data_IF_926687355654
#
_entry.id   IF_926687355654
#
_cell.length_a   1.000
_cell.length_b   1.000
_cell.length_c   1.000
_cell.angle_alpha   90.00
_cell.angle_beta   90.00
_cell.angle_gamma   90.00
#
_symmetry.space_group_name_H-M   'P 1'
#
loop_
_entity.id
_entity.type
_entity.pdbx_description
1 polymer ?
#
# COMPACT_ATOMS: atom_id res chain seq x y z
N UNK A 1 -0.35 25.47 56.15
CA UNK A 1 0.30 25.58 54.47
C UNK A 1 0.46 24.62 53.49
N UNK A 2 -0.68 24.22 52.66
CA UNK A 2 -0.63 22.95 51.77
C UNK A 2 0.30 23.17 51.03
N UNK A 3 1.26 23.18 50.52
CA UNK A 3 1.96 23.54 49.10
C UNK A 3 1.37 23.02 48.06
N UNK A 4 0.72 23.91 47.45
CA UNK A 4 0.21 23.38 46.04
C UNK A 4 1.44 22.45 45.46
N UNK A 5 1.28 21.35 45.04
CA UNK A 5 2.78 20.72 44.05
C UNK A 5 1.69 21.35 43.16
N UNK A 6 2.76 21.99 42.11
CA UNK A 6 2.41 22.47 40.22
C UNK A 6 3.24 20.87 39.65
N UNK A 7 2.06 20.30 39.05
CA UNK A 7 2.29 19.11 38.23
C UNK A 7 3.29 19.32 36.98
N UNK A 8 4.46 18.17 37.23
CA UNK A 8 5.67 18.52 35.91
C UNK A 8 5.37 18.96 34.44
N UNK A 9 5.73 19.93 34.03
CA UNK A 9 5.24 20.27 32.39
C UNK A 9 5.69 19.11 32.01
N UNK A 10 4.33 18.66 31.02
CA UNK A 10 4.92 17.46 30.12
C UNK A 10 5.37 18.54 29.09
N UNK A 11 6.74 18.07 28.52
CA UNK A 11 7.11 18.28 27.85
C UNK A 11 6.31 18.33 26.57
N UNK A 12 6.05 19.52 26.17
CA UNK A 12 5.21 19.40 24.64
C UNK A 12 5.87 19.06 23.66
N UNK A 13 5.38 17.74 23.20
CA UNK A 13 5.50 16.93 22.16
C UNK A 13 5.39 17.27 21.07
N UNK A 14 6.17 18.25 20.51
CA UNK A 14 6.06 18.61 19.12
C UNK A 14 6.06 17.71 18.12
N UNK A 15 4.79 16.75 18.05
CA UNK A 15 5.10 16.56 16.94
C UNK A 15 5.27 16.73 15.47
N UNK A 16 6.19 16.91 14.86
CA UNK A 16 6.77 17.56 13.75
C UNK A 16 5.13 17.70 12.81
N UNK A 17 4.49 18.68 12.70
CA UNK A 17 3.29 18.64 12.38
C UNK A 17 3.34 18.51 11.23
N UNK A 18 2.70 17.29 10.47
CA UNK A 18 2.27 17.17 9.11
C UNK A 18 2.09 18.51 8.52
N UNK A 19 2.38 18.97 7.43
CA UNK A 19 2.44 20.47 6.80
C UNK A 19 0.78 19.64 6.46
N UNK A 20 -0.22 20.14 6.39
CA UNK A 20 -1.09 19.79 6.17
C UNK A 20 -1.48 20.41 4.75
N UNK A 21 -1.05 20.66 3.88
CA UNK A 21 -0.93 21.88 2.71
C UNK A 21 0.95 21.90 1.87
N UNK A 22 0.73 22.58 0.88
CA UNK A 22 2.27 22.42 0.05
C UNK A 22 2.91 21.94 -0.09
N UNK A 23 4.44 21.02 -0.37
CA UNK A 23 4.48 20.18 -1.17
C UNK A 23 3.69 18.46 -0.66
N UNK A 24 3.02 18.49 -0.14
CA UNK A 24 2.24 17.28 0.43
C UNK A 24 0.96 17.06 -1.11
N UNK A 25 0.48 18.55 -1.72
CA UNK A 25 0.35 18.08 -2.84
C UNK A 25 0.66 17.40 -4.14
N UNK A 26 2.10 17.93 -4.21
CA UNK A 26 3.12 17.47 -5.09
C UNK A 26 3.30 15.40 -4.92
N UNK A 27 3.48 15.30 -3.45
CA UNK A 27 3.39 13.82 -3.81
C UNK A 27 2.49 13.20 -3.06
N UNK A 28 1.06 13.76 -3.43
CA UNK A 28 -0.56 13.05 -4.09
C UNK A 28 0.03 13.15 -5.33
N UNK A 29 -0.02 14.02 -5.88
CA UNK A 29 0.17 13.39 -7.24
C UNK A 29 1.35 12.66 -7.86
N UNK A 30 2.32 12.66 -7.39
CA UNK A 30 3.38 11.45 -7.29
C UNK A 30 2.86 9.92 -6.91
N UNK A 31 2.20 9.75 -5.58
CA UNK A 31 1.10 8.63 -5.43
C UNK A 31 0.27 7.90 -6.41
N UNK A 32 -0.34 9.52 -6.94
CA UNK A 32 -1.51 9.11 -8.03
C UNK A 32 -0.84 8.78 -9.36
N UNK A 33 -0.08 8.79 -9.74
CA UNK A 33 1.07 8.69 -10.89
C UNK A 33 2.02 7.36 -10.72
N UNK A 34 2.36 7.05 -9.83
CA UNK A 34 2.62 5.60 -9.16
C UNK A 34 1.44 4.67 -9.16
N UNK A 35 0.59 4.78 -8.80
CA UNK A 35 -0.49 3.43 -8.50
C UNK A 35 -1.24 3.88 -9.90
N UNK A 36 -1.36 5.36 -10.90
CA UNK A 36 -2.15 4.96 -11.98
C UNK A 36 -1.19 4.32 -13.30
N UNK A 37 -0.04 4.18 -13.16
CA UNK A 37 1.20 2.96 -14.22
C UNK A 37 1.01 1.70 -13.31
N UNK A 38 1.36 1.97 -12.23
CA UNK A 38 1.53 0.02 -11.44
C UNK A 38 -0.22 -0.53 -11.54
N UNK A 39 -0.89 0.18 -10.65
CA UNK A 39 -2.11 -0.64 -10.28
C UNK A 39 -3.40 -0.92 -12.04
N UNK A 40 -2.98 0.25 -13.21
CA UNK A 40 -3.77 -0.16 -14.35
C UNK A 40 -3.28 -1.37 -15.42
N UNK A 41 -1.85 -1.84 -14.99
CA UNK A 41 -1.95 -2.80 -15.89
C UNK A 41 -2.30 -3.81 -15.17
N UNK A 42 -2.67 -4.22 -13.75
CA UNK A 42 -2.94 -5.38 -13.26
C UNK A 42 -4.51 -5.25 -14.20
N UNK A 43 -5.40 -4.42 -14.23
CA UNK A 43 -6.59 -4.17 -14.81
C UNK A 43 -6.37 -4.96 -16.01
N UNK A 44 -5.61 -4.36 -17.19
CA UNK A 44 -5.36 -4.67 -18.33
C UNK A 44 -4.72 -6.07 -18.56
N UNK A 45 -4.41 -7.08 -17.51
CA UNK A 45 -4.05 -8.31 -17.47
C UNK A 45 -4.64 -9.37 -18.77
N UNK A 46 -6.02 -8.93 -18.48
CA UNK A 46 -6.98 -10.07 -19.49
C UNK A 46 -6.88 -9.61 -20.62
N UNK A 47 -6.46 -8.36 -21.08
CA UNK A 47 -6.53 -8.08 -22.77
C UNK A 47 -5.05 -8.38 -23.38
N UNK A 48 -3.78 -7.93 -22.06
CA UNK A 48 -2.58 -8.11 -22.76
C UNK A 48 -1.97 -9.81 -23.33
N UNK A 49 -2.49 -10.44 -22.05
CA UNK A 49 -2.19 -12.03 -21.88
C UNK A 49 -3.27 -13.25 -22.57
N UNK A 50 -4.55 -12.20 -22.72
CA UNK A 50 -5.36 -13.27 -23.43
C UNK A 50 -5.00 -14.26 -24.64
N UNK A 51 -4.70 -13.19 -25.58
CA UNK A 51 -4.18 -14.01 -26.56
C UNK A 51 -3.44 -14.98 -26.27
N UNK A 52 -2.33 -14.23 -25.86
CA UNK A 52 -0.48 -15.26 -25.30
C UNK A 52 -1.23 -16.57 -24.88
N UNK A 53 -2.52 -16.39 -23.62
CA UNK A 53 -2.54 -17.81 -23.06
C UNK A 53 -4.01 -18.55 -23.81
N UNK A 54 -4.20 -17.95 -24.91
CA UNK A 54 -4.96 -18.59 -25.39
C UNK A 54 -4.28 -19.53 -26.70
N UNK A 55 -3.08 -18.90 -27.30
CA UNK A 55 -2.13 -19.66 -28.31
C UNK A 55 -1.45 -20.54 -26.94
N UNK A 56 -1.18 -20.38 -26.18
CA UNK A 56 -0.40 -21.62 -25.25
C UNK A 56 -1.51 -22.52 -24.65
N UNK A 57 -2.63 -22.42 -25.47
CA UNK A 57 -4.36 -23.67 -24.96
C UNK A 57 -4.55 -23.32 -23.56
N UNK A 58 -4.12 -22.13 -22.86
CA UNK A 58 -4.43 -22.20 -21.67
C UNK A 58 -5.16 -21.11 -21.06
N UNK A 59 -6.16 -20.21 -21.69
CA UNK A 59 -6.71 -19.41 -21.71
C UNK A 59 -7.49 -18.88 -20.72
N UNK A 60 -7.89 -19.90 -19.94
CA UNK A 60 -8.49 -19.78 -18.45
C UNK A 60 -7.94 -20.15 -17.25
N UNK A 61 -7.47 -21.21 -17.21
CA UNK A 61 -6.55 -21.66 -16.27
C UNK A 61 -5.56 -21.31 -16.30
N UNK A 62 -4.62 -20.29 -16.91
CA UNK A 62 -3.48 -20.00 -16.86
C UNK A 62 -4.07 -18.55 -16.36
N UNK A 63 -4.72 -18.02 -16.92
CA UNK A 63 -4.94 -16.51 -16.27
C UNK A 63 -5.07 -16.67 -14.77
N UNK A 64 -5.83 -17.18 -14.64
CA UNK A 64 -6.28 -17.75 -13.32
C UNK A 64 -5.70 -17.68 -12.18
N UNK A 65 -4.76 -18.83 -12.71
CA UNK A 65 -3.21 -19.04 -11.50
C UNK A 65 -2.27 -17.81 -12.01
N UNK A 66 -1.85 -16.83 -13.13
CA UNK A 66 -1.30 -15.83 -13.03
C UNK A 66 -2.08 -15.05 -11.92
N UNK A 67 -3.22 -14.45 -12.35
CA UNK A 67 -3.64 -13.44 -11.18
C UNK A 67 -3.59 -13.97 -10.03
N UNK A 68 -4.36 -15.03 -9.46
CA UNK A 68 -4.33 -15.47 -8.04
C UNK A 68 -2.76 -15.70 -7.70
N UNK A 69 -1.71 -16.40 -7.86
CA UNK A 69 -0.40 -16.06 -8.10
C UNK A 69 0.35 -14.45 -7.71
N UNK A 70 -0.54 -12.99 -8.36
CA UNK A 70 0.25 -12.58 -8.45
C UNK A 70 -0.40 -11.73 -7.13
N UNK A 71 -2.06 -12.00 -6.78
CA UNK A 71 -2.34 -11.64 -5.69
C UNK A 71 -1.64 -12.21 -4.23
N UNK A 72 -1.56 -13.45 -4.13
CA UNK A 72 -0.88 -13.84 -3.32
C UNK A 72 0.45 -13.35 -3.18
N UNK A 73 0.97 -13.02 -4.00
CA UNK A 73 2.53 -12.57 -3.66
C UNK A 73 2.71 -11.23 -3.19
N UNK A 74 1.43 -10.05 -3.95
CA UNK A 74 1.23 -8.95 -3.25
C UNK A 74 0.56 -9.01 -2.10
N UNK A 75 -0.02 -9.94 -1.43
CA UNK A 75 -0.25 -9.92 0.12
C UNK A 75 0.80 -10.54 0.90
N UNK A 76 1.33 -11.50 0.22
CA UNK A 76 2.73 -11.95 1.39
C UNK A 76 3.57 -10.70 1.29
N UNK A 77 3.93 -9.94 0.25
CA UNK A 77 4.52 -8.72 0.70
C UNK A 77 4.36 -7.76 1.57
N UNK A 78 3.57 -7.64 1.66
CA UNK A 78 2.36 -6.91 2.87
C UNK A 78 3.37 -6.99 4.16
N UNK A 79 3.04 -8.58 4.27
CA UNK A 79 3.27 -8.87 5.43
C UNK A 79 5.00 -7.98 6.15
N UNK A 80 5.84 -7.97 4.58
CA UNK A 80 7.27 -8.54 4.12
C UNK A 80 7.69 -6.05 4.60
N UNK A 81 6.56 -5.77 3.97
CA UNK A 81 6.88 -4.42 4.34
C UNK A 81 6.97 -3.55 5.80
N UNK A 82 6.32 -4.44 6.26
CA UNK A 82 5.65 -3.82 7.63
C UNK A 82 7.76 -3.67 8.69
N UNK A 83 8.12 -4.75 8.21
CA UNK A 83 10.02 -4.66 8.82
C UNK A 83 10.58 -3.94 8.19
N UNK A 84 10.35 -4.20 6.84
CA UNK A 84 11.21 -3.23 5.82
C UNK A 84 11.24 -1.68 6.04
N UNK A 85 9.77 -1.06 6.27
CA UNK A 85 9.82 0.05 6.45
C UNK A 85 10.41 0.40 7.36
N UNK A 86 10.45 -0.15 8.83
CA UNK A 86 11.63 0.05 9.66
C UNK A 86 12.87 0.62 9.64
N UNK A 87 13.51 -0.28 8.76
CA UNK A 87 14.98 -0.53 8.33
C UNK A 87 15.43 0.60 7.29
N UNK A 88 14.38 1.12 6.10
CA UNK A 88 14.49 2.04 4.99
C UNK A 88 12.90 3.29 5.06
N UNK A 89 13.89 4.00 4.54
CA UNK A 89 12.76 5.25 4.34
C UNK A 89 11.90 4.43 3.39
N UNK A 90 10.53 4.86 3.34
CA UNK A 90 9.72 4.53 2.25
C UNK A 90 9.87 5.34 1.00
N UNK A 91 10.80 6.10 0.69
CA UNK A 91 11.22 5.87 -0.73
C UNK A 91 11.87 5.32 -1.15
N UNK A 92 13.03 5.02 -0.23
CA UNK A 92 13.78 3.33 -1.15
C UNK A 92 12.74 2.20 -0.87
N UNK A 93 12.14 1.79 -0.39
CA UNK A 93 11.19 1.02 -0.61
C UNK A 93 10.44 1.01 -1.79
N UNK A 94 9.59 2.44 -1.92
CA UNK A 94 9.02 2.71 -2.96
C UNK A 94 9.89 2.68 -4.65
N UNK A 95 10.70 3.35 -4.26
CA UNK A 95 11.92 2.79 -5.43
C UNK A 95 12.23 1.97 -5.83
N UNK A 96 12.69 0.60 -4.42
CA UNK A 96 12.70 -0.42 -5.28
C UNK A 96 12.03 -2.00 -5.73
N UNK A 97 10.48 -1.15 -5.18
CA UNK A 97 9.44 -1.66 -5.84
C UNK A 97 8.95 -1.38 -6.97
N UNK A 98 8.94 0.01 -7.25
CA UNK A 98 8.66 0.34 -8.79
C UNK A 98 9.70 -0.21 -9.66
N UNK A 99 11.35 -0.43 -9.27
CA UNK A 99 12.26 -1.05 -10.18
C UNK A 99 11.85 -2.38 -10.56
N UNK A 100 11.86 -3.57 -9.33
CA UNK A 100 11.17 -4.70 -9.48
C UNK A 100 10.21 -4.95 -10.26
N UNK A 101 8.96 -3.79 -10.21
CA UNK A 101 7.45 -3.93 -10.65
C UNK A 101 8.24 -3.69 -12.08
N UNK A 102 9.28 -2.83 -12.89
CA UNK A 102 9.30 -2.44 -14.52
C UNK A 102 10.10 -3.57 -14.82
N UNK A 103 11.09 -4.36 -14.08
CA UNK A 103 11.85 -5.19 -14.53
C UNK A 103 10.88 -6.74 -14.80
N UNK A 104 10.12 -6.64 -13.67
CA UNK A 104 9.14 -8.14 -13.78
C UNK A 104 8.41 -7.71 -15.40
N UNK A 105 8.05 -6.57 -15.45
CA UNK A 105 7.05 -6.53 -16.97
C UNK A 105 7.82 -6.97 -18.43
N UNK A 106 9.42 -6.19 -17.93
CA UNK A 106 10.47 -6.06 -18.92
C UNK A 106 10.76 -8.12 -19.02
N UNK A 107 11.17 -8.31 -17.99
CA UNK A 107 11.30 -10.11 -18.56
C UNK A 107 10.17 -10.81 -18.82
N UNK A 108 8.94 -10.15 -18.57
CA UNK A 108 7.77 -10.85 -19.22
C UNK A 108 7.65 -10.79 -20.53
N UNK A 109 8.37 -9.94 -21.25
CA UNK A 109 8.40 -9.62 -22.58
C UNK A 109 8.78 -10.48 -23.77
N UNK A 110 9.93 -11.87 -22.88
CA UNK A 110 10.44 -13.04 -23.64
C UNK A 110 9.90 -14.21 -22.96
N UNK A 111 8.59 -14.32 -22.35
CA UNK A 111 7.82 -15.09 -21.68
C UNK A 111 7.23 -16.40 -22.77
N UNK A 112 8.44 -17.32 -23.16
CA UNK A 112 7.50 -18.32 -24.26
C UNK A 112 6.53 -19.23 -23.46
N UNK A 113 6.95 -19.47 -21.88
CA UNK A 113 5.82 -20.56 -21.11
C UNK A 113 5.05 -19.54 -20.65
N UNK A 114 3.66 -20.40 -19.06
CA UNK A 114 3.61 -20.20 -18.37
C UNK A 114 3.81 -20.09 -17.10
N UNK A 115 4.80 -20.97 -17.15
CA UNK A 115 5.69 -20.88 -15.40
C UNK A 115 6.89 -19.48 -16.09
N UNK A 116 7.14 -18.95 -16.80
CA UNK A 116 8.23 -18.33 -17.24
C UNK A 116 7.22 -16.78 -16.93
N UNK A 117 5.85 -16.73 -17.02
CA UNK A 117 5.13 -15.60 -17.21
C UNK A 117 4.47 -15.60 -15.34
N UNK A 118 4.39 -16.78 -14.86
CA UNK A 118 4.11 -16.82 -13.37
C UNK A 118 5.51 -16.23 -12.50
N UNK A 119 6.58 -16.60 -13.39
CA UNK A 119 8.06 -16.45 -12.06
C UNK A 119 8.30 -15.04 -12.34
N UNK A 120 7.94 -14.45 -13.79
CA UNK A 120 8.26 -12.82 -13.64
C UNK A 120 7.61 -12.40 -13.45
N UNK A 121 6.08 -12.18 -13.98
CA UNK A 121 4.98 -11.28 -13.67
C UNK A 121 4.42 -11.55 -12.65
N UNK A 122 3.72 -12.75 -12.07
CA UNK A 122 3.18 -12.71 -10.81
C UNK A 122 4.07 -12.49 -9.54
N UNK A 123 5.37 -12.99 -9.89
CA UNK A 123 5.95 -13.47 -8.25
C UNK A 123 7.17 -11.61 -8.80
N UNK A 124 7.77 -11.46 -9.69
CA UNK A 124 8.65 -10.14 -9.30
C UNK A 124 7.38 -8.80 -9.64
N UNK A 125 7.05 -8.53 -10.33
CA UNK A 125 6.09 -8.07 -10.66
C UNK A 125 5.06 -7.45 -9.42
N UNK A 126 4.49 -8.54 -8.79
CA UNK A 126 3.80 -8.70 -7.68
C UNK A 126 4.45 -8.38 -5.90
N UNK A 127 5.41 -9.30 -6.30
CA UNK A 127 6.44 -8.01 -4.42
C UNK A 127 6.52 -6.58 -5.03
N UNK A 128 6.94 -6.33 -6.35
CA UNK A 128 6.82 -5.11 -6.67
C UNK A 128 5.73 -4.26 -6.21
N UNK A 129 4.57 -4.62 -6.52
CA UNK A 129 3.54 -4.30 -6.17
C UNK A 129 3.28 -4.00 -4.96
N UNK A 130 3.14 -5.06 -3.90
CA UNK A 130 2.83 -4.74 -2.64
C UNK A 130 4.09 -4.62 -1.65
N UNK A 131 4.96 -4.47 -2.39
CA UNK A 131 6.00 -2.94 -1.76
C UNK A 131 5.91 -1.36 -1.67
N UNK A 132 5.56 -1.25 -3.15
CA UNK A 132 5.44 -0.18 -3.73
C UNK A 132 3.76 0.47 -3.24
N UNK A 133 2.81 0.00 -2.55
CA UNK A 133 1.06 -0.11 -2.01
C UNK A 133 1.41 0.91 -0.96
N UNK A 134 1.55 -0.45 0.45
CA UNK A 134 1.90 0.57 1.41
C UNK A 134 2.98 1.85 1.62
N UNK A 135 3.99 1.72 0.83
CA UNK A 135 5.08 2.51 0.91
C UNK A 135 4.17 4.42 0.67
N UNK A 136 3.29 4.15 -0.61
CA UNK A 136 2.78 5.36 -1.03
C UNK A 136 1.65 5.71 -0.29
N UNK A 137 0.74 4.65 0.37
CA UNK A 137 -0.21 5.14 1.15
C UNK A 137 0.58 5.18 2.65
N UNK A 138 1.90 5.29 3.14
CA UNK A 138 2.95 5.41 4.39
C UNK A 138 3.51 7.01 4.45
N UNK A 139 3.70 7.08 2.84
CA UNK A 139 4.22 8.70 2.14
C UNK A 139 2.75 9.48 2.26
N UNK A 140 1.22 9.26 1.72
CA UNK A 140 0.01 10.85 1.60
C UNK A 140 0.07 10.79 3.91
N UNK A 141 0.14 9.32 4.43
CA UNK A 141 -0.35 9.61 5.66
C UNK A 141 0.58 10.21 6.71
N UNK A 142 1.86 10.19 6.42
CA UNK A 142 2.96 11.21 6.84
C UNK A 142 2.82 12.71 6.72
N UNK A 143 2.48 12.90 5.00
CA UNK A 143 2.54 14.16 4.49
C UNK A 143 0.89 15.05 5.46
N UNK A 144 0.05 14.18 5.52
CA UNK A 144 -1.65 14.81 6.07
C UNK A 144 -2.02 14.46 7.33
N UNK A 145 -2.58 14.84 7.95
CA UNK A 145 -2.78 14.19 9.17
C UNK A 145 -4.54 14.84 9.13
N UNK A 146 -4.80 16.10 9.15
CA UNK A 146 -6.33 16.24 9.13
C UNK A 146 -7.27 16.05 8.06
N UNK A 147 -6.13 16.08 6.44
CA UNK A 147 -6.74 15.99 4.90
C UNK A 147 -6.47 14.63 4.60
N UNK A 148 -5.91 13.70 5.20
CA UNK A 148 -5.97 12.17 4.70
C UNK A 148 -7.26 11.99 4.04
N UNK A 149 -8.37 12.02 4.35
CA UNK A 149 -9.41 11.22 3.61
C UNK A 149 -9.22 11.99 1.93
N UNK A 150 -8.98 13.47 2.01
CA UNK A 150 -9.10 14.13 0.60
C UNK A 150 -7.48 13.62 -0.09
N UNK A 151 -7.31 13.58 0.33
CA UNK A 151 -5.52 13.14 -0.20
C UNK A 151 -5.19 11.85 -1.09
N UNK A 152 -5.88 10.86 -0.39
CA UNK A 152 -6.15 9.32 -0.40
C UNK A 152 -7.42 9.26 -1.61
N UNK A 153 -8.55 10.21 -1.73
CA UNK A 153 -9.19 10.43 -1.75
C UNK A 153 -9.00 10.77 -3.74
N UNK A 154 -8.11 11.45 -4.02
CA UNK A 154 -7.40 12.32 -4.86
C UNK A 154 -6.58 11.89 -5.33
N UNK A 155 -5.67 10.95 -4.95
CA UNK A 155 -4.73 9.55 -5.60
C UNK A 155 -5.30 8.28 -5.82
N UNK A 156 -6.77 7.97 -5.25
CA UNK A 156 -7.33 7.29 -5.53
C UNK A 156 -8.32 7.36 -7.40
N UNK A 157 -8.75 8.75 -7.53
CA UNK A 157 -9.24 8.94 -8.81
C UNK A 157 -8.31 8.76 -10.25
N UNK A 158 -6.80 9.67 -9.93
CA UNK A 158 -5.72 9.17 -10.48
C UNK A 158 -5.13 7.67 -11.23
N UNK A 159 -5.80 6.66 -10.04
CA UNK A 159 -5.94 5.35 -10.56
C UNK A 159 -7.12 5.02 -11.14
N UNK A 160 -7.94 5.45 -10.90
CA UNK A 160 -9.02 5.31 -11.26
C UNK A 160 -9.22 5.49 -13.06
N UNK A 161 -8.69 7.10 -13.07
CA UNK A 161 -8.61 7.50 -14.45
C UNK A 161 -7.35 6.41 -15.28
N UNK A 162 -6.31 6.18 -14.59
CA UNK A 162 -5.37 5.06 -15.14
C UNK A 162 -6.35 3.88 -16.00
N UNK A 163 -6.74 3.09 -15.12
CA UNK A 163 -7.33 2.14 -15.18
C UNK A 163 -8.46 2.28 -16.72
N UNK A 164 -9.12 3.57 -16.91
CA UNK A 164 -10.01 3.60 -17.84
C UNK A 164 -9.43 4.35 -18.90
N UNK A 165 -8.15 4.53 -19.21
CA UNK A 165 -7.25 4.77 -20.09
C UNK A 165 -6.26 3.84 -20.51
N UNK A 166 -5.88 2.79 -19.98
CA UNK A 166 -4.57 1.77 -20.20
C UNK A 166 -5.17 0.85 -20.86
N UNK A 167 -6.23 0.55 -20.90
CA UNK A 167 -7.05 -0.52 -21.78
C UNK A 167 -6.67 -0.46 -23.18
N UNK A 168 -7.24 1.51 -23.35
CA UNK A 168 -7.47 2.04 -24.63
C UNK A 168 -5.52 2.14 -24.95
N UNK A 169 -5.06 2.06 -24.91
CA UNK A 169 -3.34 2.33 -24.63
C UNK A 169 -2.83 0.50 -25.55
N UNK A 170 -3.40 -0.43 -24.35
CA UNK A 170 -3.00 -1.25 -24.12
C UNK A 170 -3.35 -2.26 -26.17
N UNK A 171 -4.44 -1.52 -26.42
CA UNK A 171 -4.99 -1.79 -27.22
C UNK A 171 -4.41 -1.46 -28.35
N UNK A 172 -3.98 -0.60 -28.21
CA UNK A 172 -3.19 0.68 -29.57
C UNK A 172 -2.22 -0.14 -29.94
N UNK A 173 -1.52 -0.68 -28.40
CA UNK A 173 0.28 -1.52 -28.90
C UNK A 173 0.25 -2.70 -29.10
N UNK A 174 -1.31 -3.65 -28.54
CA UNK A 174 -1.00 -4.86 -29.28
C UNK A 174 -1.42 -4.61 -30.72
N UNK A 175 -2.03 -4.19 -31.40
CA UNK A 175 -2.51 -4.00 -32.60
C UNK A 175 -1.39 -3.48 -33.61
N UNK A 176 -0.41 -2.60 -33.19
CA UNK A 176 0.99 -1.73 -33.62
C UNK A 176 2.27 -2.51 -33.55
N UNK A 177 2.10 -3.38 -32.62
CA UNK A 177 3.63 -3.89 -31.78
C UNK A 177 4.03 -5.44 -31.42
N UNK A 178 2.67 -6.07 -31.45
CA UNK A 178 2.46 -7.21 -30.72
C UNK A 178 2.72 -7.35 -29.42
N UNK A 179 2.55 -8.42 -28.71
CA UNK A 179 2.93 -8.79 -27.25
C UNK A 179 3.80 -8.14 -26.88
N UNK A 180 4.87 -8.26 -27.72
CA UNK A 180 6.52 -8.28 -27.15
C UNK A 180 6.56 -6.85 -26.79
N UNK A 181 6.37 -6.29 -28.23
CA UNK A 181 6.75 -4.93 -28.06
C UNK A 181 5.63 -3.97 -27.09
N UNK A 182 4.29 -4.04 -27.28
CA UNK A 182 3.42 -4.15 -25.99
C UNK A 182 3.89 -4.35 -24.61
N UNK A 183 4.38 -5.41 -24.23
CA UNK A 183 5.10 -5.28 -23.03
C UNK A 183 6.02 -4.63 -22.50
N UNK A 184 7.04 -4.41 -23.70
CA UNK A 184 8.36 -3.29 -23.74
C UNK A 184 7.93 -2.06 -23.62
N UNK A 185 6.94 -1.48 -24.09
CA UNK A 185 6.43 -0.07 -23.57
C UNK A 185 5.75 -0.10 -22.49
N UNK A 186 4.97 -0.88 -21.95
CA UNK A 186 4.33 -0.78 -20.68
C UNK A 186 5.48 -0.95 -19.59
N UNK A 187 6.22 -1.68 -19.83
CA UNK A 187 7.67 -1.20 -18.77
C UNK A 187 8.53 -0.17 -18.82
N UNK A 188 8.57 0.59 -19.81
CA UNK A 188 8.83 2.02 -20.23
C UNK A 188 8.18 3.26 -19.82
N UNK A 189 6.73 2.38 -19.88
CA UNK A 189 5.80 3.78 -19.17
C UNK A 189 5.69 3.43 -17.94
N UNK A 190 5.71 2.41 -17.07
CA UNK A 190 6.08 1.67 -15.77
C UNK A 190 7.37 2.37 -15.28
N UNK A 191 8.33 2.48 -15.87
CA UNK A 191 9.30 3.50 -15.50
C UNK A 191 9.31 4.64 -14.44
N UNK A 192 8.00 5.61 -15.27
CA UNK A 192 7.78 7.18 -14.59
C UNK A 192 6.80 6.66 -13.59
N UNK A 193 6.96 5.63 -12.56
CA UNK A 193 6.62 5.51 -11.09
C UNK A 193 7.85 5.28 -10.60
N UNK A 194 9.28 5.00 -11.24
CA UNK A 194 10.63 5.63 -10.71
C UNK A 194 10.41 6.81 -10.47
N UNK A 195 10.37 7.71 -11.17
CA UNK A 195 10.53 9.34 -11.17
C UNK A 195 9.48 9.99 -9.92
N UNK A 196 8.19 9.50 -10.51
CA UNK A 196 7.45 9.54 -9.44
C UNK A 196 7.54 8.94 -7.61
N UNK A 197 8.15 7.61 -7.03
CA UNK A 197 8.76 7.85 -6.09
C UNK A 197 10.08 8.14 -5.87
N UNK A 198 10.78 8.89 -6.58
CA UNK A 198 11.34 10.25 -6.25
C UNK A 198 11.26 11.34 -5.77
N UNK A 199 9.90 11.39 -6.16
CA UNK A 199 9.41 12.90 -5.61
C UNK A 199 8.48 13.16 -4.45
N UNK A 200 9.22 11.33 -3.47
CA UNK A 200 8.62 11.08 -2.38
C UNK A 200 9.47 11.70 -1.00
N UNK A 201 9.96 13.11 -1.16
CA UNK A 201 10.45 13.51 -0.37
C UNK A 201 10.26 12.90 1.03
N UNK A 202 11.88 12.87 1.64
CA UNK A 202 11.55 12.01 2.88
C UNK A 202 11.74 13.38 3.82
N UNK A 203 10.84 13.57 4.82
CA UNK A 203 10.43 14.21 5.87
C UNK A 203 11.01 13.61 6.96
N UNK A 204 12.26 14.47 7.38
CA UNK A 204 13.15 14.14 8.10
C UNK A 204 12.68 14.53 9.87
N UNK A 205 11.61 13.99 10.08
CA UNK A 205 11.27 13.64 11.61
C UNK A 205 11.26 12.40 12.01
N UNK A 206 11.58 12.11 13.39
CA UNK A 206 11.24 10.84 13.82
C UNK A 206 9.87 10.55 13.27
N UNK A 207 9.57 9.59 12.31
CA UNK A 207 8.71 9.33 11.15
C UNK A 207 8.21 7.53 12.69
N UNK A 208 7.76 8.57 14.00
CA UNK A 208 7.34 7.37 14.93
C UNK A 208 6.00 7.69 14.26
N UNK A 209 5.55 7.07 12.96
CA UNK A 209 3.85 6.55 12.55
C UNK A 209 3.97 5.33 13.26
N UNK A 210 3.55 5.31 14.84
CA UNK A 210 3.00 4.89 15.74
C UNK A 210 1.37 4.45 14.94
N UNK A 211 0.81 3.39 14.46
CA UNK A 211 -0.27 2.69 14.06
C UNK A 211 -1.26 3.82 14.43
N UNK A 212 -2.58 4.32 13.58
CA UNK A 212 -3.39 4.42 14.25
C UNK A 212 -4.58 3.68 14.90
N UNK A 213 -3.99 3.41 16.29
CA UNK A 213 -4.89 3.00 17.40
C UNK A 213 -5.81 3.86 17.24
N UNK A 214 -7.15 3.83 17.18
CA UNK A 214 -8.21 4.44 17.36
C UNK A 214 -8.22 4.77 19.35
N UNK A 215 -8.20 6.45 18.96
CA UNK A 215 -8.69 6.77 20.71
C UNK A 215 -9.16 5.75 21.51
N UNK A 216 -9.99 5.35 21.07
CA UNK A 216 -11.04 4.20 22.17
C UNK A 216 -9.91 3.07 22.87
N UNK A 217 -9.23 2.29 20.94
CA UNK A 217 -8.61 0.78 21.79
C UNK A 217 -7.50 1.81 22.33
N UNK A 218 -7.10 2.09 22.36
CA UNK A 218 -5.67 2.88 22.47
C UNK A 218 -5.53 3.08 24.25
N UNK A 219 -6.95 3.75 24.92
CA UNK A 219 -7.68 4.04 26.77
C UNK A 219 -7.91 2.64 27.08
N UNK A 220 -8.69 2.11 26.35
CA UNK A 220 -8.80 0.52 26.53
C UNK A 220 -8.07 -0.45 27.09
N UNK A 221 -6.55 -0.39 25.86
CA UNK A 221 -5.38 -1.20 26.15
C UNK A 221 -4.65 -0.39 27.16
N UNK A 222 -4.44 0.87 27.74
CA UNK A 222 -3.90 1.65 28.56
C UNK A 222 -4.71 0.95 29.71
N UNK A 223 -5.82 0.82 29.87
CA UNK A 223 -6.83 0.46 31.22
C UNK A 223 -6.38 -0.52 31.52
N UNK A 224 -6.60 -1.64 30.68
CA UNK A 224 -6.43 -3.42 30.49
C UNK A 224 -4.76 -3.58 30.93
N UNK A 225 -3.98 -2.99 30.28
CA UNK A 225 -2.84 -2.79 30.50
C UNK A 225 -2.35 -1.98 32.23
N UNK A 226 -2.91 -1.57 32.38
CA UNK A 226 -2.77 -0.47 33.95
C UNK A 226 -3.46 -1.44 35.23
N UNK A 227 -4.79 -1.91 34.95
CA UNK A 227 -5.49 -3.04 35.62
C UNK A 227 -4.61 -4.65 35.48
N UNK A 228 -4.26 -4.74 34.70
CA UNK A 228 -3.36 -5.86 34.58
C UNK A 228 -1.70 -5.92 35.44
N UNK A 229 -1.49 -4.61 35.19
CA UNK A 229 -0.25 -4.97 35.89
C UNK A 229 -0.23 -4.25 37.42
N UNK A 230 -1.54 -3.89 37.81
CA UNK A 230 -1.64 -3.81 39.29
C UNK A 230 -2.16 -5.09 40.00
N UNK A 231 -2.32 -6.22 39.21
CA UNK A 231 -2.91 -7.51 39.52
C UNK A 231 -1.53 -8.48 39.22
N UNK A 232 -0.42 -8.18 38.15
CA UNK A 232 0.38 -9.28 38.43
C UNK A 232 1.51 -8.76 38.00
N UNK A 233 2.61 -8.29 39.21
CA UNK A 233 3.81 -7.98 38.98
C UNK A 233 5.06 -8.64 37.86
N UNK A 234 5.12 -8.78 37.06
CA UNK A 234 6.05 -9.45 35.98
C UNK A 234 5.54 -9.70 34.81
N UNK A 235 6.18 -9.08 33.71
CA UNK A 235 6.73 -9.25 32.51
C UNK A 235 5.91 -9.87 31.52
N UNK A 236 5.18 -8.95 30.43
CA UNK A 236 3.36 -9.24 29.47
C UNK A 236 4.36 -10.03 28.10
N UNK A 237 4.47 -11.55 28.00
CA UNK A 237 4.28 -12.19 26.57
C UNK A 237 3.04 -11.54 26.25
N UNK A 238 2.55 -11.17 24.25
CA UNK A 238 1.41 -10.55 24.67
C UNK A 238 0.35 -11.94 24.10
N UNK A 239 -1.06 -12.35 24.29
CA UNK A 239 -1.76 -13.15 23.42
C UNK A 239 -2.86 -12.14 22.28
N UNK A 240 -3.28 -13.01 21.26
CA UNK A 240 -4.14 -12.66 20.78
C UNK A 240 -5.92 -12.44 21.31
N UNK A 241 -6.67 -11.05 20.78
CA UNK A 241 -7.61 -10.84 21.22
C UNK A 241 -8.28 -11.42 20.09
N UNK A 242 -9.62 -11.89 20.66
CA UNK A 242 -10.66 -13.41 19.62
C UNK A 242 -11.99 -12.27 19.37
N UNK A 243 -12.31 -12.00 18.42
CA UNK A 243 -13.21 -11.32 17.40
C UNK A 243 -14.71 -11.29 18.30
N UNK A 244 -14.98 -12.08 18.91
CA UNK A 244 -16.42 -12.35 19.36
C UNK A 244 -16.87 -11.34 20.74
N UNK A 245 -15.82 -11.09 21.34
CA UNK A 245 -15.87 -9.62 21.89
C UNK A 245 -16.51 -8.24 21.41
N UNK A 246 -15.91 -8.13 19.80
CA UNK A 246 -16.49 -7.22 19.43
C UNK A 246 -17.85 -6.56 18.86
N UNK A 247 -18.31 -7.97 18.38
CA UNK A 247 -19.92 -8.45 18.23
C UNK A 247 -21.03 -7.89 19.43
N UNK A 248 -20.75 -7.83 21.08
CA UNK A 248 -21.27 -7.65 21.71
C UNK A 248 -21.45 -6.15 22.27
N UNK A 249 -20.44 -5.54 21.86
CA UNK A 249 -20.34 -3.84 22.44
C UNK A 249 -21.68 -3.34 21.51
N UNK A 250 -21.28 -3.30 19.91
CA UNK A 250 -22.57 -3.11 18.45
C UNK A 250 -24.21 -3.37 19.31
N UNK A 251 -24.80 -4.29 19.92
CA UNK A 251 -25.64 -4.67 20.05
C UNK A 251 -26.34 -3.82 21.73
N UNK A 252 -25.19 -3.32 22.42
CA UNK A 252 -25.57 -2.09 23.25
C UNK A 252 -26.31 -0.65 22.90
N UNK A 253 -24.98 -0.38 21.95
CA UNK A 253 -24.97 1.00 21.53
C UNK A 253 -26.86 1.07 20.00
N UNK A 254 -27.56 0.13 20.20
CA UNK A 254 -28.81 0.50 19.54
C UNK A 254 -29.97 0.90 20.46
N UNK A 255 -30.15 0.07 21.63
CA UNK A 255 -30.45 0.15 22.49
C UNK A 255 -30.96 2.00 23.27
N UNK A 256 -29.67 2.47 23.27
CA UNK A 256 -29.59 3.97 23.61
C UNK A 256 -29.91 4.85 22.80
N UNK A 257 -30.22 4.45 21.63
CA UNK A 257 -30.43 5.40 20.58
C UNK A 257 -32.57 5.77 20.63
N UNK A 258 -32.73 4.79 21.21
CA UNK A 258 -34.01 4.67 21.36
C UNK A 258 -35.05 5.38 22.37
N UNK A 259 -34.32 5.64 23.19
CA UNK A 259 -35.26 5.82 25.20
C UNK A 259 -35.04 6.74 25.25
#
# INVERSE_FOLDING_TARGET
>A
MTQKQRPPAVPALCKPLAPDGGWGWMVVLGVALANMTTQSLVSTFGLLFGQALHDMGQATTGAALVMNFMSATTNLSGLITGPIMKLLSYRQVALIGAVLFSMGLLLSSMATNITHLILTYSILSGLGLGLTGPSSFVALSTYFNTKRGRAVGLALVGTGMGQMLMPQVVRFFLEWYDFSGAMLLLSAISLHAVFAAWLYRPLEGPSESKPVEDPELRSLRRISNAEMSSELGMEVIAPEVREDEVKKVKECDLEEEIT
#
